data_IF_486015486099
#
_entry.id   IF_486015486099
#
_cell.length_a   1.000
_cell.length_b   1.000
_cell.length_c   1.000
_cell.angle_alpha   90.00
_cell.angle_beta   90.00
_cell.angle_gamma   90.00
#
_symmetry.space_group_name_H-M   'P 1'
#
loop_
_entity.id
_entity.type
_entity.pdbx_description
1 polymer ?
#
# COMPACT_ATOMS: atom_id res chain seq x y z
N UNK A 1 8.73 -21.44 22.82
CA UNK A 1 9.13 -20.04 22.81
C UNK A 1 9.46 -19.96 21.10
N UNK A 2 7.73 -19.34 19.98
CA UNK A 2 8.51 -19.35 19.18
C UNK A 2 8.77 -17.63 18.51
N UNK A 3 10.28 -17.78 18.15
CA UNK A 3 10.80 -16.73 17.43
C UNK A 3 10.11 -15.92 16.53
N UNK A 4 8.77 -15.37 16.73
CA UNK A 4 8.67 -15.02 15.12
C UNK A 4 9.27 -13.92 14.74
N UNK A 5 10.44 -14.04 13.91
CA UNK A 5 10.70 -13.40 12.99
C UNK A 5 10.25 -12.69 11.82
N UNK A 6 9.38 -11.32 12.41
CA UNK A 6 8.73 -11.13 11.37
C UNK A 6 10.11 -10.45 10.29
N UNK A 7 9.48 -10.92 9.17
CA UNK A 7 10.87 -10.22 7.87
C UNK A 7 9.50 -9.62 6.95
N UNK A 8 9.28 -8.40 6.86
CA UNK A 8 9.06 -7.84 5.72
C UNK A 8 9.46 -7.67 4.33
N UNK A 9 9.04 -8.41 3.96
CA UNK A 9 9.17 -8.22 2.02
C UNK A 9 9.29 -6.92 1.15
N UNK A 10 9.46 -6.27 0.64
CA UNK A 10 8.83 -5.29 -0.42
C UNK A 10 9.28 -6.07 -1.51
N UNK A 11 8.69 -6.97 -2.08
CA UNK A 11 8.55 -7.93 -3.32
C UNK A 11 8.74 -6.89 -4.11
N UNK A 12 8.13 -5.94 -4.92
CA UNK A 12 7.78 -5.15 -5.74
C UNK A 12 9.51 -4.55 -5.94
N UNK A 13 10.51 -4.04 -4.58
CA UNK A 13 11.54 -3.28 -4.80
C UNK A 13 12.61 -5.09 -4.80
N UNK A 14 12.13 -6.24 -4.47
CA UNK A 14 12.70 -6.93 -5.10
C UNK A 14 13.07 -7.35 -6.47
N UNK A 15 12.26 -7.18 -7.36
CA UNK A 15 11.84 -7.36 -8.49
C UNK A 15 12.73 -6.01 -8.78
N UNK A 16 12.59 -5.01 -8.62
CA UNK A 16 13.63 -3.98 -8.94
C UNK A 16 14.98 -3.80 -8.96
N UNK A 17 15.72 -4.73 -7.75
CA UNK A 17 16.88 -5.24 -7.39
C UNK A 17 17.06 -6.32 -8.71
N UNK A 18 16.58 -7.19 -9.17
CA UNK A 18 17.07 -8.49 -9.61
C UNK A 18 17.20 -7.98 -11.11
N UNK A 19 15.96 -6.75 -12.07
CA UNK A 19 16.41 -6.45 -13.10
C UNK A 19 16.12 -5.35 -13.69
N UNK A 20 16.27 -4.41 -12.22
CA UNK A 20 15.88 -3.12 -13.30
C UNK A 20 14.81 -2.83 -13.57
N UNK A 21 13.26 -3.98 -13.36
CA UNK A 21 12.10 -3.11 -13.90
C UNK A 21 11.42 -3.31 -12.88
N UNK A 22 10.01 -2.39 -13.08
CA UNK A 22 8.67 -2.18 -11.92
C UNK A 22 8.06 -3.47 -12.02
N UNK A 23 7.09 -4.06 -11.08
CA UNK A 23 5.92 -4.67 -11.08
C UNK A 23 5.18 -4.91 -12.63
N UNK A 24 5.30 -3.43 -13.08
CA UNK A 24 4.02 -3.29 -14.44
C UNK A 24 4.54 -3.55 -15.41
N UNK A 25 6.26 -3.48 -15.85
CA UNK A 25 6.83 -3.85 -16.72
C UNK A 25 7.34 -5.63 -16.58
N UNK A 26 8.02 -6.06 -15.70
CA UNK A 26 8.08 -7.42 -15.40
C UNK A 26 7.92 -7.66 -14.19
N UNK A 27 6.38 -8.93 -13.67
CA UNK A 27 6.51 -9.37 -12.30
C UNK A 27 7.10 -10.58 -12.11
N UNK A 28 7.94 -11.50 -13.26
CA UNK A 28 7.65 -12.51 -13.28
C UNK A 28 9.03 -13.15 -12.17
N UNK A 29 9.64 -12.44 -12.02
CA UNK A 29 10.79 -12.90 -10.43
C UNK A 29 10.08 -12.79 -9.41
N UNK A 30 9.16 -12.09 -9.25
CA UNK A 30 8.27 -11.31 -8.11
C UNK A 30 7.55 -12.23 -7.43
N UNK A 31 6.92 -12.71 -8.88
CA UNK A 31 5.83 -14.01 -8.49
C UNK A 31 6.37 -15.67 -8.40
N UNK A 32 7.62 -15.66 -8.80
CA UNK A 32 8.74 -17.04 -8.54
C UNK A 32 8.81 -17.23 -7.13
N UNK A 33 9.45 -15.71 -6.60
CA UNK A 33 9.65 -15.78 -4.96
C UNK A 33 8.34 -15.81 -4.07
N UNK A 34 7.28 -15.13 -5.12
CA UNK A 34 6.27 -15.39 -3.63
C UNK A 34 5.54 -17.33 -3.54
N UNK A 35 6.20 -17.91 -5.01
CA UNK A 35 5.63 -19.27 -5.12
C UNK A 35 6.19 -20.24 -4.51
N UNK A 36 7.88 -19.51 -4.21
CA UNK A 36 8.63 -20.10 -3.57
C UNK A 36 8.29 -20.20 -2.10
N UNK A 37 7.72 -18.90 -1.29
CA UNK A 37 7.82 -19.11 -0.02
C UNK A 37 6.70 -19.71 0.04
N UNK A 38 5.36 -19.81 -0.84
CA UNK A 38 4.13 -20.98 -0.43
C UNK A 38 4.48 -22.50 -0.49
N UNK A 39 5.29 -22.74 -1.33
CA UNK A 39 6.37 -24.36 -1.62
C UNK A 39 6.40 -24.29 0.49
N UNK A 40 7.47 -22.94 0.63
CA UNK A 40 8.14 -23.49 1.77
C UNK A 40 7.36 -23.31 3.28
N UNK A 41 6.43 -22.23 3.09
CA UNK A 41 5.21 -22.61 4.04
C UNK A 41 4.96 -23.89 4.16
N UNK A 42 4.23 -24.33 2.81
CA UNK A 42 4.18 -25.86 2.84
C UNK A 42 4.20 -27.25 3.22
N UNK A 43 5.57 -26.58 2.95
CA UNK A 43 6.70 -27.87 3.71
C UNK A 43 6.88 -27.97 5.09
N UNK A 44 7.06 -26.71 6.10
CA UNK A 44 7.12 -26.25 7.47
C UNK A 44 5.20 -26.75 8.08
N UNK A 45 4.23 -26.63 7.27
CA UNK A 45 3.01 -27.32 7.43
C UNK A 45 3.16 -28.68 7.98
N UNK A 46 3.89 -29.14 7.28
CA UNK A 46 4.11 -30.92 6.64
C UNK A 46 4.88 -31.20 7.56
N UNK A 47 5.89 -30.70 8.09
CA UNK A 47 7.12 -30.97 8.79
C UNK A 47 6.87 -31.24 10.57
N UNK A 48 6.48 -29.99 10.63
CA UNK A 48 5.56 -29.26 11.99
C UNK A 48 4.04 -29.77 12.80
N UNK A 49 3.42 -29.54 11.44
CA UNK A 49 1.70 -30.05 12.10
C UNK A 49 1.39 -28.74 12.29
N UNK A 50 1.76 -27.33 12.27
CA UNK A 50 1.70 -25.96 12.71
C UNK A 50 0.45 -25.53 11.45
N UNK A 51 0.20 -24.19 11.73
CA UNK A 51 -0.20 -23.40 10.67
C UNK A 51 0.68 -21.68 10.45
N UNK A 52 0.65 -22.05 9.21
CA UNK A 52 1.25 -20.86 8.02
C UNK A 52 0.62 -20.07 7.54
N UNK A 53 0.81 -18.86 7.49
CA UNK A 53 0.18 -18.11 6.37
C UNK A 53 1.10 -17.28 6.09
N UNK A 54 0.92 -16.55 4.54
CA UNK A 54 1.90 -15.21 4.57
C UNK A 54 0.80 -14.21 4.39
N UNK A 55 1.42 -12.97 4.56
CA UNK A 55 -0.03 -12.04 4.37
C UNK A 55 0.68 -10.50 3.93
N UNK A 56 0.40 -10.08 3.27
CA UNK A 56 0.26 -9.26 3.07
C UNK A 56 -0.02 -7.69 3.38
N UNK A 57 1.25 -7.04 4.71
CA UNK A 57 1.28 -6.55 5.87
C UNK A 57 1.07 -5.08 5.26
N UNK A 58 0.11 -4.16 5.58
CA UNK A 58 0.44 -2.52 5.49
C UNK A 58 1.72 -1.68 6.46
N UNK A 59 2.44 -2.51 6.86
CA UNK A 59 3.30 -1.72 7.77
C UNK A 59 3.97 -0.94 7.52
N UNK A 60 2.92 0.14 7.64
CA UNK A 60 3.76 1.37 6.49
C UNK A 60 4.91 2.38 7.69
N UNK A 61 4.55 1.98 9.03
CA UNK A 61 5.44 2.65 9.60
C UNK A 61 6.56 2.50 10.16
N UNK A 62 6.97 1.41 9.37
CA UNK A 62 8.56 0.53 9.06
C UNK A 62 8.74 0.95 7.76
N UNK A 63 7.96 1.26 6.63
CA UNK A 63 8.53 1.66 5.41
C UNK A 63 9.59 2.77 4.81
N UNK A 64 9.45 3.96 5.79
CA UNK A 64 10.50 5.15 6.02
C UNK A 64 11.74 4.18 6.58
N UNK A 65 11.83 3.63 7.81
CA UNK A 65 12.59 3.33 8.82
C UNK A 65 13.53 2.31 7.37
N UNK A 66 13.14 1.45 6.95
CA UNK A 66 13.95 0.67 6.35
C UNK A 66 14.23 1.05 4.96
N UNK A 67 14.20 2.19 4.54
CA UNK A 67 14.45 2.71 3.72
C UNK A 67 15.81 3.64 4.37
N UNK A 68 15.63 4.20 5.37
CA UNK A 68 16.91 4.80 6.05
C UNK A 68 18.02 3.57 6.20
N UNK A 69 17.92 2.87 6.79
CA UNK A 69 18.47 1.53 7.25
C UNK A 69 19.06 1.05 5.81
N UNK A 70 18.47 0.72 4.82
CA UNK A 70 18.75 0.35 3.33
C UNK A 70 20.02 1.03 2.68
N UNK A 71 19.76 2.69 2.74
CA UNK A 71 20.20 3.48 2.38
C UNK A 71 21.98 3.79 3.27
N UNK A 72 21.89 3.43 4.80
CA UNK A 72 23.16 3.53 5.24
C UNK A 72 23.74 2.39 5.14
N UNK A 73 23.19 0.91 4.62
CA UNK A 73 23.89 -0.10 4.39
C UNK A 73 24.42 -0.20 2.89
N UNK A 74 23.43 0.28 1.75
CA UNK A 74 23.93 -0.07 -0.02
C UNK A 74 23.90 1.38 -0.34
N UNK A 75 23.57 2.62 0.19
CA UNK A 75 23.19 3.77 -0.58
C UNK A 75 22.12 3.61 -1.59
N UNK A 76 22.26 4.81 -2.16
CA UNK A 76 21.07 4.90 -2.79
C UNK A 76 21.02 4.27 -4.74
N UNK A 77 20.25 3.29 -4.65
CA UNK A 77 19.88 2.95 -5.45
C UNK A 77 18.22 3.42 -6.67
N UNK A 78 18.37 3.54 -7.20
CA UNK A 78 17.54 3.79 -8.51
C UNK A 78 16.33 3.24 -8.59
N UNK A 79 15.29 4.00 -8.33
CA UNK A 79 14.17 2.77 -8.16
C UNK A 79 13.43 2.34 -6.79
N UNK A 80 14.50 2.03 -6.05
CA UNK A 80 14.76 1.34 -5.06
C UNK A 80 14.64 2.42 -3.51
N UNK A 81 15.92 2.89 -3.12
CA UNK A 81 16.12 3.67 -2.42
C UNK A 81 16.09 5.61 -2.43
N UNK A 82 16.25 5.70 -3.70
CA UNK A 82 15.87 7.00 -4.26
C UNK A 82 15.02 7.56 -3.83
N UNK A 83 13.75 6.88 -3.18
CA UNK A 83 12.33 7.21 -2.61
C UNK A 83 12.66 7.57 -1.48
N UNK A 84 11.48 7.98 -0.70
CA UNK A 84 11.50 8.37 0.82
C UNK A 84 10.83 6.93 2.04
N UNK A 85 10.23 5.70 0.95
CA UNK A 85 9.72 5.05 1.68
C UNK A 85 9.49 3.76 0.57
N UNK A 86 9.71 2.52 0.90
CA UNK A 86 9.55 1.26 0.18
C UNK A 86 8.10 1.07 0.28
N UNK A 87 7.74 -0.18 -0.59
CA UNK A 87 6.27 -0.51 -1.49
C UNK A 87 6.28 -1.69 -0.25
N UNK A 88 4.86 -1.30 -0.09
CA UNK A 88 4.36 -3.18 1.11
C UNK A 88 4.14 -3.73 -0.02
N UNK A 89 4.97 -5.46 0.79
CA UNK A 89 4.78 -6.36 0.42
C UNK A 89 4.72 -6.33 -1.32
N UNK A 90 3.61 -6.98 -2.04
CA UNK A 90 3.47 -6.87 -3.57
C UNK A 90 2.60 -5.84 -3.80
N UNK A 91 2.53 -4.57 -3.23
CA UNK A 91 1.75 -3.63 -4.03
C UNK A 91 2.27 -2.61 -4.73
N UNK A 92 1.62 -2.04 -5.82
CA UNK A 92 2.51 -1.17 -6.49
C UNK A 92 2.58 0.31 -5.53
N UNK A 93 3.92 1.29 -6.15
CA UNK A 93 4.48 1.84 -5.43
C UNK A 93 3.29 2.70 -6.10
N UNK A 94 2.52 3.91 -4.87
CA UNK A 94 2.13 5.06 -5.54
C UNK A 94 2.50 6.43 -6.55
N UNK A 95 3.89 5.96 -6.90
CA UNK A 95 4.62 6.68 -7.94
C UNK A 95 4.09 6.00 -9.75
N UNK A 96 3.98 4.89 -9.43
CA UNK A 96 3.37 4.22 -10.65
C UNK A 96 2.01 5.00 -11.87
N UNK A 97 2.55 5.28 -12.61
CA UNK A 97 1.26 5.71 -13.59
C UNK A 97 0.20 4.98 -14.15
N UNK A 98 -0.49 4.16 -13.44
CA UNK A 98 -1.19 3.20 -14.05
C UNK A 98 -2.99 3.52 -13.44
N UNK A 99 -3.80 2.77 -14.21
CA UNK A 99 -5.25 2.85 -13.76
C UNK A 99 -5.96 2.24 -12.44
N UNK A 100 -6.68 2.73 -11.86
CA UNK A 100 -7.07 1.63 -10.65
C UNK A 100 -7.44 0.04 -11.46
N UNK A 101 -8.04 -0.22 -12.69
CA UNK A 101 -8.05 -1.11 -13.48
C UNK A 101 -6.57 -1.73 -13.38
N UNK A 102 -5.73 -1.20 -14.22
CA UNK A 102 -4.44 -1.88 -13.66
C UNK A 102 -3.69 -2.43 -12.81
N UNK A 103 -4.14 -1.16 -11.76
CA UNK A 103 -3.62 -1.99 -10.33
C UNK A 103 -4.06 -3.31 -10.21
N UNK A 104 -5.10 -3.31 -10.25
CA UNK A 104 -6.46 -4.23 -9.81
C UNK A 104 -5.70 -5.65 -10.48
N UNK A 105 -5.84 -5.60 -11.87
CA UNK A 105 -5.19 -6.61 -12.48
C UNK A 105 -3.67 -7.33 -12.02
N UNK A 106 -2.71 -6.48 -12.16
CA UNK A 106 -1.28 -6.65 -11.26
C UNK A 106 -1.35 -7.04 -10.30
N UNK A 107 -2.12 -6.96 -9.14
CA UNK A 107 -2.05 -6.88 -7.95
C UNK A 107 -2.96 -8.76 -7.46
N UNK A 108 -3.67 -8.56 -8.43
CA UNK A 108 -4.32 -10.15 -8.88
C UNK A 108 -3.66 -11.16 -8.86
N UNK A 109 -2.59 -11.29 -9.35
CA UNK A 109 -1.40 -11.89 -9.62
C UNK A 109 -0.75 -12.59 -8.48
N UNK A 110 -0.43 -11.91 -7.58
CA UNK A 110 -0.27 -11.89 -6.33
C UNK A 110 -1.23 -12.30 -4.71
N UNK A 111 -2.70 -12.12 -5.41
CA UNK A 111 -3.36 -12.01 -4.24
C UNK A 111 -3.62 -13.41 -3.69
N UNK A 112 -3.79 -14.73 -4.84
CA UNK A 112 -4.04 -15.65 -3.62
C UNK A 112 -2.73 -16.42 -3.56
N UNK A 113 -1.27 -16.06 -4.06
CA UNK A 113 -0.36 -16.83 -3.35
C UNK A 113 0.10 -15.63 -1.53
N UNK A 114 -0.77 -14.84 -1.52
CA UNK A 114 -1.16 -13.84 0.42
C UNK A 114 -2.35 -14.49 0.71
N UNK A 115 -2.18 -15.82 1.63
CA UNK A 115 -3.67 -16.51 1.97
C UNK A 115 -3.78 -16.52 3.43
N UNK A 116 -2.91 -15.50 4.08
CA UNK A 116 -3.09 -14.99 5.49
C UNK A 116 -3.92 -13.85 5.71
N UNK A 117 -4.30 -13.09 4.74
CA UNK A 117 -4.82 -11.50 4.94
C UNK A 117 -4.16 -10.60 3.97
N UNK A 118 -4.67 -10.41 2.99
CA UNK A 118 -3.91 -8.88 2.47
C UNK A 118 -5.57 -7.76 2.52
N UNK A 119 -5.02 -6.30 2.45
CA UNK A 119 -5.79 -5.40 1.67
C UNK A 119 -5.52 -4.55 0.69
N UNK A 120 -6.00 -4.19 -0.14
CA UNK A 120 -5.93 -3.05 -1.31
C UNK A 120 -6.86 -2.15 -1.12
N UNK A 121 -5.37 -0.72 -0.90
CA UNK A 121 -5.99 0.41 -1.09
C UNK A 121 -5.88 1.12 -1.98
N UNK A 122 -6.68 2.02 -2.61
CA UNK A 122 -6.99 2.85 -3.73
C UNK A 122 -7.45 3.54 -3.33
N UNK A 123 -7.00 5.15 -3.84
CA UNK A 123 -7.59 6.31 -3.89
C UNK A 123 -7.80 6.92 -5.23
N UNK A 124 -9.04 6.79 -4.96
CA UNK A 124 -9.71 7.28 -6.37
C UNK A 124 -9.83 8.58 -6.29
N UNK A 125 -8.76 9.18 -7.58
CA UNK A 125 -9.18 10.88 -7.92
C UNK A 125 -10.20 11.36 -8.25
N UNK A 126 -11.74 10.53 -8.06
CA UNK A 126 -12.61 10.86 -9.27
C UNK A 126 -13.38 11.21 -8.08
N UNK A 127 -13.87 11.85 -7.09
CA UNK A 127 -14.43 11.56 -5.79
C UNK A 127 -16.04 11.76 -6.21
N UNK A 128 -16.58 12.48 -7.32
CA UNK A 128 -18.00 12.64 -7.19
C UNK A 128 -18.70 11.39 -8.08
N UNK A 129 -17.70 10.98 -8.73
CA UNK A 129 -18.33 9.41 -9.82
C UNK A 129 -18.34 8.38 -9.04
N UNK A 130 -19.73 7.93 -8.05
CA UNK A 130 -19.73 7.06 -7.22
C UNK A 130 -20.04 6.21 -8.10
N UNK A 131 -20.63 6.00 -9.49
CA UNK A 131 -21.04 4.78 -10.10
C UNK A 131 -19.63 4.40 -10.64
N UNK A 132 -18.59 5.11 -10.62
CA UNK A 132 -17.04 4.81 -11.35
C UNK A 132 -16.71 3.75 -10.29
N UNK A 133 -16.84 4.31 -9.23
CA UNK A 133 -16.43 3.87 -7.81
C UNK A 133 -16.80 2.23 -7.52
N UNK A 134 -18.50 2.40 -7.67
CA UNK A 134 -19.14 1.11 -7.09
C UNK A 134 -18.65 0.39 -8.24
N UNK A 135 -18.56 0.17 -9.25
CA UNK A 135 -18.20 -0.82 -10.56
C UNK A 135 -17.05 -0.91 -10.15
N UNK A 136 -15.72 -0.39 -9.98
CA UNK A 136 -14.40 -0.50 -9.68
C UNK A 136 -14.35 -1.73 -8.20
N UNK A 137 -15.34 -0.72 -7.32
CA UNK A 137 -15.22 -2.17 -5.95
C UNK A 137 -16.01 -3.62 -5.99
N UNK A 138 -16.66 -3.42 -7.25
CA UNK A 138 -17.35 -4.83 -7.70
C UNK A 138 -16.50 -5.97 -8.58
N UNK A 139 -15.83 -4.89 -9.34
CA UNK A 139 -14.67 -5.70 -10.26
C UNK A 139 -14.02 -6.15 -9.03
N UNK A 140 -13.51 -5.39 -8.01
CA UNK A 140 -12.34 -6.04 -7.04
C UNK A 140 -12.60 -6.96 -6.08
N UNK A 141 -14.31 -7.24 -5.94
CA UNK A 141 -15.11 -8.25 -4.88
C UNK A 141 -15.31 -9.91 -5.70
N UNK A 142 -15.07 -9.41 -7.27
CA UNK A 142 -15.44 -10.13 -8.48
C UNK A 142 -14.03 -11.30 -8.60
N UNK A 143 -13.08 -10.28 -8.24
CA UNK A 143 -11.70 -10.66 -7.89
C UNK A 143 -11.17 -11.52 -6.83
N UNK A 144 -11.80 -11.37 -5.60
CA UNK A 144 -11.45 -12.18 -3.92
C UNK A 144 -11.04 -10.87 -3.39
N UNK A 145 -10.87 -9.21 -4.20
CA UNK A 145 -10.06 -8.59 -3.44
C UNK A 145 -10.97 -7.88 -1.72
N UNK A 146 -9.98 -7.48 -1.05
CA UNK A 146 -10.53 -6.51 0.45
C UNK A 146 -10.60 -5.15 -0.26
N UNK A 147 -11.19 -4.96 -1.12
CA UNK A 147 -10.83 -2.93 -0.88
C UNK A 147 -10.70 -2.81 -0.42
N UNK A 148 -10.25 -1.60 -0.21
CA UNK A 148 -10.18 -0.08 0.88
C UNK A 148 -10.54 1.06 0.27
N UNK A 149 -11.24 1.52 0.24
CA UNK A 149 -11.60 2.98 -0.71
C UNK A 149 -10.87 4.17 -0.02
N UNK A 150 -10.07 4.98 -0.15
CA UNK A 150 -9.23 5.93 0.87
C UNK A 150 -9.89 7.06 -0.55
N UNK A 151 -10.51 8.02 0.48
CA UNK A 151 -11.58 9.27 0.00
C UNK A 151 -11.20 10.02 1.40
N UNK A 152 -10.29 11.41 1.36
CA UNK A 152 -10.04 12.27 2.01
C UNK A 152 -11.32 12.91 2.31
N UNK A 153 -11.50 13.20 3.53
CA UNK A 153 -12.50 13.94 4.18
C UNK A 153 -12.27 15.54 4.61
N UNK A 154 -12.47 16.65 4.25
CA UNK A 154 -12.26 17.57 4.57
C UNK A 154 -13.11 18.24 5.30
N UNK A 155 -12.50 18.75 6.85
CA UNK A 155 -13.50 19.44 7.68
C UNK A 155 -13.09 20.83 8.02
N UNK A 156 -13.64 22.04 7.54
CA UNK A 156 -13.46 23.42 7.78
C UNK A 156 -13.68 23.98 9.71
N UNK A 157 -12.38 24.03 9.65
CA UNK A 157 -12.36 24.34 11.37
C UNK A 157 -13.05 26.01 11.68
N UNK A 158 -13.40 26.34 11.02
CA UNK A 158 -13.84 27.62 11.58
C UNK A 158 -15.26 27.68 11.51
N UNK A 159 -16.07 26.62 10.30
CA UNK A 159 -17.50 26.79 10.37
C UNK A 159 -18.08 25.32 10.45
N UNK A 160 -17.39 24.49 10.85
CA UNK A 160 -17.64 23.11 10.47
C UNK A 160 -18.13 22.04 9.09
N UNK A 161 -17.87 23.25 8.34
CA UNK A 161 -18.76 22.30 7.17
C UNK A 161 -17.84 20.86 6.72
N UNK A 162 -18.28 19.91 6.47
CA UNK A 162 -17.66 19.07 5.54
C UNK A 162 -17.88 18.18 4.71
N UNK A 163 -16.90 17.91 3.90
CA UNK A 163 -16.58 17.25 2.36
C UNK A 163 -15.80 17.08 2.02
N UNK A 164 -15.98 16.10 0.81
CA UNK A 164 -15.02 15.48 0.29
C UNK A 164 -13.31 16.57 -0.76
N UNK A 165 -12.13 16.19 -0.32
CA UNK A 165 -11.79 16.67 -1.04
C UNK A 165 -11.37 17.84 -1.44
N UNK A 166 -11.83 19.02 -0.27
CA UNK A 166 -12.33 20.78 -0.19
C UNK A 166 -10.51 20.91 0.23
N UNK A 167 -10.25 21.75 -0.52
CA UNK A 167 -8.87 23.06 -0.65
C UNK A 167 -9.59 24.46 -0.03
N UNK A 168 -10.74 24.77 -0.50
CA UNK A 168 -11.54 25.74 0.23
C UNK A 168 -12.50 25.40 0.82
N UNK A 169 -13.31 26.15 1.93
CA UNK A 169 -14.60 25.93 2.54
C UNK A 169 -15.76 26.61 1.39
N UNK A 170 -16.20 25.75 0.98
CA UNK A 170 -17.54 26.15 0.10
C UNK A 170 -18.12 27.27 0.74
N UNK A 171 -18.45 26.86 1.88
CA UNK A 171 -19.96 28.13 3.20
C UNK A 171 -19.14 29.22 3.54
N UNK A 172 -17.46 28.98 3.71
CA UNK A 172 -17.33 30.49 4.25
C UNK A 172 -16.27 30.77 3.95
N UNK A 173 -15.94 30.28 2.83
CA UNK A 173 -14.49 30.65 1.87
C UNK A 173 -12.95 30.38 2.53
N UNK A 174 -12.80 29.58 4.00
CA UNK A 174 -11.95 29.62 4.83
C UNK A 174 -10.67 28.46 4.00
N UNK A 175 -9.89 28.45 4.28
CA UNK A 175 -8.48 27.67 3.98
C UNK A 175 -8.34 26.80 5.24
N UNK A 176 -8.54 27.38 6.50
CA UNK A 176 -8.31 26.60 7.77
C UNK A 176 -9.08 25.46 7.42
N UNK A 177 -8.83 24.07 7.41
CA UNK A 177 -9.08 22.95 6.86
C UNK A 177 -8.36 21.75 7.54
N UNK A 178 -8.94 20.86 8.95
CA UNK A 178 -8.46 19.72 8.71
C UNK A 178 -8.89 18.68 8.05
N UNK A 179 -7.56 17.99 7.34
CA UNK A 179 -8.01 16.80 6.25
C UNK A 179 -7.86 15.31 6.89
N UNK A 180 -8.50 14.58 6.59
CA UNK A 180 -8.70 12.96 7.61
C UNK A 180 -8.61 12.48 5.97
N UNK A 181 -7.51 11.48 6.65
CA UNK A 181 -7.28 10.19 5.12
C UNK A 181 -7.20 8.55 5.82
N UNK A 182 -7.42 8.07 5.42
CA UNK A 182 -7.46 6.61 6.29
C UNK A 182 -6.06 6.06 6.18
N UNK A 183 -5.45 5.64 7.12
CA UNK A 183 -4.49 5.34 7.08
C UNK A 183 -4.13 4.05 7.76
N UNK A 184 -3.34 2.83 7.21
CA UNK A 184 -3.10 1.42 7.96
C UNK A 184 -4.61 0.78 8.70
N UNK A 185 -6.03 0.96 8.15
CA UNK A 185 -7.09 0.53 8.63
C UNK A 185 -7.61 1.63 9.24
N UNK A 186 -6.79 2.87 10.57
CA UNK A 186 -7.42 3.34 10.65
C UNK A 186 -7.35 5.11 10.15
N UNK A 187 -8.25 5.84 10.86
CA UNK A 187 -8.50 7.37 10.21
C UNK A 187 -7.22 7.86 11.03
N UNK A 188 -6.61 8.89 10.37
CA UNK A 188 -5.72 9.30 11.16
C UNK A 188 -5.90 11.17 10.16
N UNK A 189 -5.62 12.25 10.77
CA UNK A 189 -5.40 13.52 10.44
C UNK A 189 -4.18 14.25 9.61
N UNK A 190 -4.54 14.73 8.76
CA UNK A 190 -3.38 15.50 8.01
C UNK A 190 -1.99 15.95 9.31
N UNK A 191 -2.05 15.89 10.18
CA UNK A 191 -1.07 16.74 10.78
C UNK A 191 -0.24 15.39 11.70
N UNK A 192 -0.14 14.44 11.40
CA UNK A 192 0.09 13.09 12.17
C UNK A 192 1.72 13.08 11.71
N UNK A 193 2.62 13.10 12.98
CA UNK A 193 4.02 13.52 13.06
C UNK A 193 4.33 12.10 13.20
N UNK A 194 5.83 11.88 12.53
CA UNK A 194 6.33 10.82 12.57
C UNK A 194 7.15 9.78 11.34
N UNK A 195 7.86 9.25 11.30
CA UNK A 195 8.56 8.70 9.94
C UNK A 195 7.31 7.60 9.43
N UNK A 196 5.97 7.94 9.32
CA UNK A 196 5.17 7.20 8.36
C UNK A 196 5.28 7.66 6.89
N UNK A 197 4.58 6.43 6.12
CA UNK A 197 4.48 6.37 4.72
C UNK A 197 3.89 7.78 4.04
N UNK A 198 2.90 8.20 5.10
CA UNK A 198 2.09 9.32 4.82
C UNK A 198 2.79 11.27 5.15
N UNK A 199 3.46 11.06 5.90
CA UNK A 199 4.42 12.04 6.44
C UNK A 199 5.39 12.10 5.56
N UNK A 200 6.20 10.83 4.89
CA UNK A 200 7.10 10.93 3.68
C UNK A 200 6.74 11.39 2.63
N UNK A 201 5.37 11.39 1.90
CA UNK A 201 4.61 11.59 0.91
C UNK A 201 3.81 13.53 1.05
N UNK A 202 3.98 14.25 2.37
CA UNK A 202 4.04 15.20 2.09
C UNK A 202 4.91 15.91 2.59
N UNK A 203 6.38 15.08 2.91
CA UNK A 203 7.67 15.88 2.72
C UNK A 203 8.38 16.55 1.24
N UNK A 204 7.65 15.16 0.36
CA UNK A 204 7.92 15.40 -0.65
C UNK A 204 7.16 16.13 -1.65
#
# INVERSE_FOLDING_TARGET
LSLRRQRQMCIRDRQMLYNGKSLVEDGAFALEVMEHINKRVDEFKEEDGNLYAIYGTPAENLCGLQIRQFREQYGIIEGVSDRPYVSNSFHCHVSEDITPIQKQDLENRFWNLSNGGKIQYVKYPIGYNTLAIKSLIRRAMDMGFYEGVNLSLSYCDDCGHEELQMDVCPKCGSKNLTKIDRMNGYLSYSRVHGDTRLNAAKMA
#
